data_IF_664538322767
#
_entry.id   IF_664538322767
#
_cell.length_a   1.000
_cell.length_b   1.000
_cell.length_c   1.000
_cell.angle_alpha   90.00
_cell.angle_beta   90.00
_cell.angle_gamma   90.00
#
_symmetry.space_group_name_H-M   'P 1'
#
loop_
_entity.id
_entity.type
_entity.pdbx_description
1 polymer ?
#
# COMPACT_ATOMS: atom_id res chain seq x y z
N UNK A 1 -21.58 3.59 14.99
CA UNK A 1 -21.78 1.88 13.90
C UNK A 1 -22.96 1.50 13.31
N UNK A 2 -23.59 1.57 14.85
CA UNK A 2 -24.98 0.72 14.89
C UNK A 2 -25.97 1.41 14.93
N UNK A 3 -26.03 3.20 14.86
CA UNK A 3 -27.29 3.66 14.68
C UNK A 3 -27.49 3.85 13.06
N UNK A 4 -26.31 3.61 12.19
CA UNK A 4 -27.04 3.74 10.64
C UNK A 4 -27.52 2.71 10.03
N UNK A 5 -27.32 1.18 10.95
CA UNK A 5 -27.95 0.15 9.97
C UNK A 5 -29.24 0.03 10.51
N UNK A 6 -29.98 1.17 11.37
CA UNK A 6 -31.04 0.20 12.15
C UNK A 6 -32.25 1.13 11.10
N UNK A 7 -31.85 2.71 10.62
CA UNK A 7 -32.69 3.57 10.23
C UNK A 7 -32.69 3.77 8.62
N UNK A 8 -31.94 2.99 8.23
CA UNK A 8 -31.92 3.03 6.44
C UNK A 8 -31.34 2.03 5.05
N UNK A 9 -31.38 1.07 5.68
CA UNK A 9 -31.33 -0.43 4.81
C UNK A 9 -30.13 -0.25 4.36
N UNK A 10 -29.36 -1.41 4.35
CA UNK A 10 -28.00 -1.94 3.66
C UNK A 10 -27.40 -1.14 2.03
N UNK A 11 -28.72 -1.16 1.38
CA UNK A 11 -29.06 -0.70 0.32
C UNK A 11 -29.17 0.96 0.01
N UNK A 12 -29.33 2.02 1.06
CA UNK A 12 -28.89 2.93 1.03
C UNK A 12 -27.44 3.87 1.20
N UNK A 13 -27.35 2.57 2.28
CA UNK A 13 -25.65 2.51 2.78
C UNK A 13 -24.52 2.73 1.54
N UNK A 14 -24.93 1.45 0.88
CA UNK A 14 -24.19 0.99 -0.34
C UNK A 14 -24.09 2.00 -1.66
N UNK A 15 -25.69 2.59 -1.93
CA UNK A 15 -25.42 3.16 -2.74
C UNK A 15 -25.45 4.63 -2.93
N UNK A 16 -25.64 5.36 -1.64
CA UNK A 16 -25.57 7.06 -1.38
C UNK A 16 -24.26 7.49 -0.44
N UNK A 17 -24.00 6.88 -0.20
CA UNK A 17 -23.02 6.79 1.35
C UNK A 17 -21.63 6.53 0.95
N UNK A 18 -21.15 5.30 0.52
CA UNK A 18 -20.45 4.32 -0.29
C UNK A 18 -19.64 5.87 -1.70
N UNK A 19 -20.43 5.86 -2.55
CA UNK A 19 -20.00 6.54 -3.57
C UNK A 19 -19.11 8.31 -3.35
N UNK A 20 -20.35 8.62 -2.01
CA UNK A 20 -19.77 10.05 -1.92
C UNK A 20 -18.44 9.85 -0.95
N UNK A 21 -17.88 8.67 -0.13
CA UNK A 21 -16.94 9.14 0.72
C UNK A 21 -15.96 8.49 -0.17
N UNK A 22 -16.32 7.35 -1.01
CA UNK A 22 -15.29 6.78 -1.69
C UNK A 22 -14.31 7.37 -2.28
N UNK A 23 -14.21 8.88 -2.74
CA UNK A 23 -13.32 9.55 -3.28
C UNK A 23 -12.46 10.65 -2.56
N UNK A 24 -12.76 10.57 -1.15
CA UNK A 24 -12.27 11.16 0.17
C UNK A 24 -11.07 10.78 0.27
N UNK A 25 -11.23 9.38 0.36
CA UNK A 25 -10.11 8.42 0.74
C UNK A 25 -8.23 8.68 -0.10
N UNK A 26 -8.74 8.43 -1.85
CA UNK A 26 -7.41 8.65 -1.85
C UNK A 26 -7.19 10.02 -2.26
N UNK A 27 -8.10 11.09 -2.66
CA UNK A 27 -8.25 12.53 -2.17
C UNK A 27 -7.30 12.92 -0.83
N UNK A 28 -7.51 12.49 0.04
CA UNK A 28 -6.75 12.82 1.80
C UNK A 28 -5.41 11.79 1.37
N UNK A 29 -5.13 11.26 0.92
CA UNK A 29 -3.89 9.77 0.93
C UNK A 29 -2.97 10.90 0.02
N UNK A 30 -3.52 11.73 -1.54
CA UNK A 30 -2.92 12.27 -2.20
C UNK A 30 -2.37 13.46 -1.55
N UNK A 31 -3.21 14.00 -1.00
CA UNK A 31 -2.96 15.67 -0.01
C UNK A 31 -2.17 15.48 1.17
N UNK A 32 -1.72 14.16 1.43
CA UNK A 32 -0.67 13.92 2.48
C UNK A 32 0.68 13.46 2.01
N UNK A 33 0.59 13.22 0.59
CA UNK A 33 1.44 13.05 -0.14
C UNK A 33 2.63 14.31 -0.39
N UNK A 34 1.47 15.38 -1.35
CA UNK A 34 1.79 16.30 -1.69
C UNK A 34 2.49 17.14 -0.55
N UNK A 35 1.72 17.07 0.57
CA UNK A 35 1.93 17.79 1.92
C UNK A 35 3.29 17.39 2.42
N UNK A 36 3.66 15.74 1.98
CA UNK A 36 4.69 15.35 2.56
C UNK A 36 6.30 15.60 1.80
N UNK A 37 6.04 15.80 0.27
CA UNK A 37 6.61 16.00 -0.34
C UNK A 37 7.28 17.42 -0.63
N UNK A 38 5.99 18.61 -0.46
CA UNK A 38 6.58 19.28 -0.56
C UNK A 38 6.84 20.06 0.30
N UNK A 39 6.81 19.60 2.05
CA UNK A 39 7.94 19.76 2.93
C UNK A 39 9.34 19.10 3.08
N UNK A 40 9.23 17.70 2.19
CA UNK A 40 10.75 17.02 2.22
C UNK A 40 11.51 17.11 0.87
N UNK A 41 10.34 17.77 -0.27
CA UNK A 41 11.11 18.02 -1.41
C UNK A 41 12.53 17.92 -1.88
N UNK A 42 12.89 18.89 -1.27
CA UNK A 42 14.23 19.84 -1.45
C UNK A 42 15.48 18.52 -1.17
N UNK A 43 14.92 18.03 0.43
CA UNK A 43 15.28 17.01 0.75
C UNK A 43 15.95 15.41 -0.08
N UNK A 44 14.78 15.77 -0.67
CA UNK A 44 14.81 14.32 -1.70
C UNK A 44 15.62 14.43 -2.79
N UNK A 45 15.57 15.57 -3.87
CA UNK A 45 16.14 16.23 -4.70
C UNK A 45 17.85 15.98 -4.35
N UNK A 46 18.12 16.42 -3.26
CA UNK A 46 19.43 16.79 -2.69
C UNK A 46 20.12 15.37 -2.13
N UNK A 47 19.34 14.63 -1.34
CA UNK A 47 19.90 13.35 -1.18
C UNK A 47 19.78 12.31 -2.08
N UNK A 48 20.12 11.93 -3.09
CA UNK A 48 19.33 10.62 -4.06
C UNK A 48 20.06 9.38 -3.72
N UNK A 49 21.31 9.55 -2.90
CA UNK A 49 21.80 8.38 -2.17
C UNK A 49 20.76 7.81 -1.46
N UNK A 50 20.48 8.70 -0.75
CA UNK A 50 19.46 7.82 0.98
C UNK A 50 18.67 7.42 0.41
N UNK A 51 17.89 8.31 -0.51
CA UNK A 51 16.15 7.29 -1.14
C UNK A 51 16.91 6.16 -1.78
N UNK A 52 17.85 6.10 -2.70
CA UNK A 52 18.44 4.76 -3.27
C UNK A 52 18.35 4.11 -2.08
N UNK A 53 19.33 3.96 -1.03
CA UNK A 53 19.94 2.71 -0.01
C UNK A 53 18.74 2.71 0.95
N UNK A 54 17.29 3.62 0.78
CA UNK A 54 16.26 2.91 1.72
C UNK A 54 15.31 2.09 1.08
N UNK A 55 15.32 2.58 -0.19
CA UNK A 55 14.56 2.33 -1.64
C UNK A 55 14.62 0.78 -1.94
N UNK A 56 15.75 0.46 -1.77
CA UNK A 56 16.38 -0.90 -2.65
C UNK A 56 15.78 -1.86 -1.46
N UNK A 57 16.19 -1.90 -0.23
CA UNK A 57 15.77 -2.55 0.70
C UNK A 57 14.07 -3.05 0.86
N UNK A 58 13.67 -1.90 1.08
CA UNK A 58 12.55 -2.01 1.01
C UNK A 58 11.72 -2.38 -0.22
N UNK A 59 11.67 -2.66 -1.40
CA UNK A 59 11.32 -2.63 -2.99
C UNK A 59 11.85 -4.05 -3.06
N UNK A 60 12.80 -4.95 -2.06
CA UNK A 60 13.15 -6.51 -2.30
C UNK A 60 12.25 -6.62 -1.19
N UNK A 61 11.95 -6.35 0.45
CA UNK A 61 11.08 -6.59 1.04
C UNK A 61 9.97 -7.01 0.51
N UNK A 62 9.18 -5.64 0.22
CA UNK A 62 7.81 -6.03 -0.86
C UNK A 62 8.15 -7.59 -1.70
N UNK A 63 8.63 -7.40 -2.55
CA UNK A 63 9.12 -8.22 -3.41
C UNK A 63 9.14 -9.63 -3.16
N UNK A 64 10.13 -9.86 -1.84
CA UNK A 64 10.51 -10.97 -1.37
C UNK A 64 9.15 -11.70 -0.49
N UNK A 65 8.77 -11.01 0.09
CA UNK A 65 7.38 -11.40 0.97
C UNK A 65 6.20 -11.61 0.43
N UNK A 66 5.66 -10.73 -0.98
CA UNK A 66 4.73 -11.16 -1.64
C UNK A 66 4.84 -12.19 -2.75
N UNK A 67 6.41 -12.45 -3.34
CA UNK A 67 6.43 -13.85 -4.29
C UNK A 67 6.79 -14.95 -3.16
N UNK A 68 6.94 -14.79 -1.80
CA UNK A 68 7.18 -16.38 -0.83
C UNK A 68 5.60 -16.34 -0.52
N UNK A 69 4.41 -15.67 -0.17
CA UNK A 69 3.66 -15.84 0.15
C UNK A 69 2.26 -15.87 -0.97
N UNK A 70 2.67 -15.48 -2.30
CA UNK A 70 2.16 -15.86 -3.16
C UNK A 70 2.37 -17.61 -3.93
N UNK A 71 3.57 -17.90 -3.65
CA UNK A 71 4.18 -19.45 -4.02
C UNK A 71 3.73 -20.33 -2.68
N UNK A 72 3.92 -20.05 -1.88
CA UNK A 72 3.13 -20.31 -0.72
C UNK A 72 1.84 -20.91 -1.05
N UNK A 73 0.77 -20.01 -1.30
CA UNK A 73 -0.60 -20.34 -0.97
C UNK A 73 -0.70 -21.11 -2.59
N UNK A 74 -0.18 -20.88 -3.74
CA UNK A 74 -0.48 -21.37 -5.26
C UNK A 74 -0.06 -22.90 -4.95
N UNK A 75 1.28 -23.26 -4.43
CA UNK A 75 1.94 -24.85 -3.59
C UNK A 75 0.43 -26.03 -2.72
N UNK A 76 0.00 -24.60 -2.02
CA UNK A 76 -1.28 -25.29 -1.17
C UNK A 76 -2.44 -25.12 -2.24
N UNK A 77 -2.41 -24.72 -2.88
CA UNK A 77 -3.90 -24.96 -3.99
C UNK A 77 -5.04 -24.09 -3.45
N UNK A 78 -4.65 -22.99 -3.02
CA UNK A 78 -5.16 -21.92 -2.84
C UNK A 78 -5.80 -21.37 -4.53
N UNK A 79 -7.40 -20.81 -4.54
CA UNK A 79 -8.01 -20.34 -5.63
C UNK A 79 -7.15 -18.59 -5.38
N UNK A 80 -6.76 -18.48 -6.94
CA UNK A 80 -6.21 -17.27 -7.14
C UNK A 80 -6.72 -16.04 -6.88
N UNK A 81 -8.23 -15.58 -6.29
CA UNK A 81 -8.23 -14.34 -5.74
C UNK A 81 -7.67 -14.76 -4.18
N UNK A 82 -7.95 -15.27 -3.57
CA UNK A 82 -7.26 -15.45 -2.19
C UNK A 82 -6.18 -15.71 -1.96
N UNK A 83 -5.05 -16.19 -3.25
CA UNK A 83 -3.92 -16.32 -2.92
C UNK A 83 -3.11 -15.05 -3.36
N UNK A 84 -4.02 -14.35 -4.53
CA UNK A 84 -3.43 -12.95 -4.97
C UNK A 84 -3.67 -12.45 -3.35
N UNK A 85 -5.18 -12.05 -3.02
CA UNK A 85 -5.38 -10.98 -1.75
C UNK A 85 -4.78 -11.30 -0.51
N UNK A 86 -4.43 -12.56 -0.27
CA UNK A 86 -3.13 -12.83 0.96
C UNK A 86 -1.67 -12.24 0.56
N UNK A 87 -1.34 -12.59 -0.60
CA UNK A 87 0.53 -12.31 -0.95
C UNK A 87 0.24 -10.29 -0.93
N UNK A 88 -0.99 -9.60 -1.25
CA UNK A 88 -1.07 -7.99 -1.15
C UNK A 88 -1.35 -8.18 0.29
N UNK A 89 -1.97 -8.28 1.27
CA UNK A 89 -1.90 -8.27 2.49
C UNK A 89 -0.78 -8.31 3.26
N UNK A 90 0.15 -9.48 2.86
CA UNK A 90 1.41 -9.93 3.42
C UNK A 90 2.57 -8.59 3.25
N UNK A 91 2.38 -8.71 1.86
CA UNK A 91 3.60 -7.62 1.82
C UNK A 91 3.27 -5.93 2.05
N UNK A 92 1.54 -5.73 2.25
CA UNK A 92 1.20 -4.52 2.13
C UNK A 92 2.14 -3.92 4.05
N UNK A 93 2.54 -2.60 4.37
CA UNK A 93 2.86 -1.86 5.34
C UNK A 93 1.95 -0.54 5.51
N UNK A 94 1.81 -0.38 7.04
CA UNK A 94 1.10 0.14 7.59
C UNK A 94 1.88 1.59 7.55
N UNK A 95 2.54 2.15 6.81
CA UNK A 95 3.17 3.58 6.93
C UNK A 95 2.73 4.88 7.53
N UNK A 96 1.39 5.25 7.14
CA UNK A 96 0.62 5.73 8.18
C UNK A 96 1.33 5.96 9.48
N UNK A 97 0.63 4.71 10.44
CA UNK A 97 1.58 4.08 11.58
C UNK A 97 2.63 4.53 11.96
N UNK A 98 3.76 4.20 10.87
CA UNK A 98 5.14 3.97 10.85
C UNK A 98 5.66 5.85 10.86
N UNK A 99 4.90 6.41 9.78
CA UNK A 99 5.37 8.19 10.26
C UNK A 99 4.97 8.73 11.46
N UNK A 100 3.59 8.53 11.85
CA UNK A 100 3.47 8.93 13.27
C UNK A 100 4.00 8.52 14.65
N UNK A 101 4.59 6.96 14.51
CA UNK A 101 5.75 6.80 15.32
C UNK A 101 6.83 6.83 15.42
N UNK A 102 7.25 7.33 14.19
CA UNK A 102 8.61 7.91 14.02
C UNK A 102 8.83 9.47 14.67
N UNK A 103 8.05 10.19 13.94
CA UNK A 103 7.61 11.51 14.53
C UNK A 103 7.68 11.82 15.58
N UNK A 104 6.56 10.94 16.25
CA UNK A 104 7.00 11.12 17.80
C UNK A 104 7.81 10.45 18.81
N UNK A 105 8.92 9.77 18.07
CA UNK A 105 10.00 9.28 19.28
C UNK A 105 11.39 10.04 18.40
N UNK A 106 11.46 10.07 17.56
CA UNK A 106 12.62 11.01 16.85
C UNK A 106 12.44 12.28 16.02
N UNK A 107 10.57 12.78 16.42
CA UNK A 107 10.94 13.90 15.85
C UNK A 107 10.81 14.62 14.25
N UNK A 108 10.32 14.92 13.68
CA UNK A 108 9.74 15.63 12.17
C UNK A 108 11.18 15.81 11.28
N UNK A 109 12.23 16.46 11.74
CA UNK A 109 13.47 16.61 10.75
C UNK A 109 14.47 15.22 11.12
N UNK A 110 14.01 13.95 12.12
CA UNK A 110 15.32 13.10 11.61
C UNK A 110 15.20 11.94 10.46
N UNK A 111 16.23 11.32 10.46
CA UNK A 111 16.29 10.23 9.43
C UNK A 111 15.39 9.16 9.39
N UNK A 112 15.06 8.72 10.53
CA UNK A 112 13.71 7.84 10.67
C UNK A 112 12.11 8.68 10.05
N UNK A 113 12.71 9.94 10.13
CA UNK A 113 11.00 10.27 10.04
C UNK A 113 11.10 10.53 8.40
N UNK A 114 12.18 10.59 8.35
CA UNK A 114 12.41 11.01 5.95
C UNK A 114 11.85 9.48 5.88
N UNK A 115 12.60 8.46 6.32
CA UNK A 115 12.59 7.26 5.94
C UNK A 115 11.60 6.82 5.53
N UNK A 116 9.91 7.01 6.33
CA UNK A 116 8.62 6.55 6.24
C UNK A 116 8.18 7.10 5.51
N UNK A 117 8.24 8.49 5.40
CA UNK A 117 8.06 9.41 4.74
C UNK A 117 7.92 8.90 3.21
N UNK A 118 9.32 8.49 2.87
CA UNK A 118 9.35 7.75 1.85
C UNK A 118 8.76 6.47 1.34
N UNK A 119 8.59 5.67 2.17
CA UNK A 119 8.35 4.26 1.67
C UNK A 119 6.83 4.10 1.04
N UNK A 120 5.68 5.32 1.08
CA UNK A 120 4.71 5.27 0.49
C UNK A 120 5.02 5.48 -1.15
N UNK A 121 5.73 6.02 -1.63
CA UNK A 121 6.94 6.22 -3.01
C UNK A 121 6.95 5.22 -3.50
N UNK A 122 7.13 4.29 -2.70
CA UNK A 122 8.07 3.18 -3.45
C UNK A 122 7.23 2.19 -3.41
N UNK A 123 5.84 2.06 -2.15
CA UNK A 123 5.18 0.89 -1.87
C UNK A 123 4.69 0.80 -2.85
N UNK A 124 3.41 2.29 -3.64
CA UNK A 124 2.57 2.11 -4.15
C UNK A 124 3.43 1.29 -5.92
N UNK A 125 3.91 2.09 -6.43
CA UNK A 125 4.60 1.50 -7.62
C UNK A 125 5.07 0.32 -7.72
N UNK A 126 5.15 -0.04 -6.40
CA UNK A 126 6.09 -1.61 -6.50
C UNK A 126 4.63 -2.29 -6.54
N UNK A 127 4.09 -2.30 -5.47
CA UNK A 127 2.13 -3.09 -5.55
C UNK A 127 1.55 -2.74 -6.97
N UNK A 128 1.54 -2.23 -7.30
CA UNK A 128 0.96 -2.05 -8.96
C UNK A 128 1.72 -2.93 -9.89
N UNK A 129 3.27 -2.84 -9.79
CA UNK A 129 4.11 -3.91 -10.56
C UNK A 129 4.11 -4.95 -10.42
N UNK A 130 3.56 -5.33 -9.16
CA UNK A 130 3.14 -6.87 -8.73
C UNK A 130 1.47 -7.05 -8.50
N UNK A 131 0.74 -6.27 -9.38
CA UNK A 131 -0.39 -6.39 -9.74
C UNK A 131 -0.51 -6.91 -11.32
N UNK A 132 0.15 -6.26 -11.72
CA UNK A 132 0.16 -6.65 -13.47
C UNK A 132 1.03 -7.96 -13.33
N UNK A 133 2.35 -8.33 -12.44
CA UNK A 133 2.78 -9.71 -11.84
C UNK A 133 1.55 -10.82 -11.75
N UNK A 134 0.24 -10.31 -10.96
CA UNK A 134 -0.13 -11.25 -10.41
C UNK A 134 -1.62 -11.39 -11.65
N UNK A 135 -1.12 -10.46 -12.42
CA UNK A 135 -2.55 -10.87 -13.54
C UNK A 135 -1.81 -11.97 -14.93
N UNK A 136 -0.29 -11.81 -14.77
CA UNK A 136 0.32 -12.44 -15.49
C UNK A 136 0.32 -14.05 -15.19
N UNK A 137 0.26 -14.07 -13.66
CA UNK A 137 -0.27 -15.44 -13.13
C UNK A 137 -1.38 -16.38 -12.92
N UNK A 138 -2.45 -15.24 -13.25
CA UNK A 138 -3.78 -15.85 -13.09
C UNK A 138 -3.65 -16.62 -14.52
N UNK A 139 -2.99 -16.11 -15.05
CA UNK A 139 -2.91 -17.01 -17.22
C UNK A 139 -2.32 -17.87 -16.82
N UNK A 140 -0.90 -17.77 -16.71
CA UNK A 140 -0.07 -18.84 -16.91
C UNK A 140 0.21 -19.96 -15.50
N UNK A 141 0.18 -19.49 -14.26
CA UNK A 141 -0.19 -20.34 -13.14
C UNK A 141 -1.89 -21.24 -12.86
N UNK A 142 -2.54 -20.76 -13.53
CA UNK A 142 -4.16 -20.77 -12.74
C UNK A 142 -5.20 -21.32 -14.17
N UNK A 143 -4.43 -21.11 -15.02
CA UNK A 143 -5.30 -20.80 -16.71
C UNK A 143 -6.44 -19.94 -16.73
N UNK A 144 -6.73 -18.90 -15.84
CA UNK A 144 -7.86 -17.88 -15.62
C UNK A 144 -8.09 -17.16 -16.57
N UNK A 145 -8.60 -17.48 -18.47
CA UNK A 145 -8.47 -16.15 -19.15
C UNK A 145 -9.08 -15.26 -18.59
N UNK A 146 -8.76 -14.01 -18.97
CA UNK A 146 -9.57 -12.17 -18.66
C UNK A 146 -10.41 -12.34 -19.81
#
# INVERSE_FOLDING_TARGET
RYLSFALKGRDWFERNLVPKISPITPAALLFTIVVMFSLKGEYIVELPYNVLRVALPLALYFMIMWFLTFFIAYKLGIDYPKATAVSFTAASNDFELAIAVAIAIWGINSDQAFATVIGPLIEVPVLISLVNVALRFREKLYGIKS
#
